data_IF_236978977137
#
_entry.id   IF_236978977137
#
_cell.length_a   1.000
_cell.length_b   1.000
_cell.length_c   1.000
_cell.angle_alpha   90.00
_cell.angle_beta   90.00
_cell.angle_gamma   90.00
#
_symmetry.space_group_name_H-M   'P 1'
#
loop_
_entity.id
_entity.type
_entity.pdbx_description
1 polymer ?
#
# COMPACT_ATOMS: atom_id res chain seq x y z
N UNK A 1 -49.10 9.71 -34.22
CA UNK A 1 -49.66 9.42 -33.30
C UNK A 1 -48.96 8.69 -32.72
N UNK A 2 -47.83 7.45 -33.09
CA UNK A 2 -46.50 6.80 -32.48
C UNK A 2 -45.54 8.00 -31.91
N UNK A 3 -45.10 8.83 -32.52
CA UNK A 3 -44.20 9.88 -32.20
C UNK A 3 -44.68 10.87 -30.45
N UNK A 4 -45.91 11.09 -30.35
CA UNK A 4 -46.84 11.53 -29.48
C UNK A 4 -46.71 10.80 -28.64
N UNK A 5 -46.94 9.93 -28.70
CA UNK A 5 -47.11 8.64 -27.48
C UNK A 5 -45.61 8.26 -26.85
N UNK A 6 -44.61 8.37 -27.97
CA UNK A 6 -43.06 8.42 -27.63
C UNK A 6 -42.75 8.97 -26.81
N UNK A 7 -43.17 10.46 -26.93
CA UNK A 7 -42.41 11.62 -26.20
C UNK A 7 -43.16 11.67 -24.69
N UNK A 8 -44.91 11.57 -24.86
CA UNK A 8 -44.85 12.06 -23.58
C UNK A 8 -44.99 10.17 -22.41
N UNK A 9 -44.88 9.06 -22.89
CA UNK A 9 -43.83 8.13 -22.07
C UNK A 9 -42.47 8.02 -21.94
N UNK A 10 -41.68 9.09 -22.73
CA UNK A 10 -40.47 9.61 -22.06
C UNK A 10 -40.22 10.81 -21.19
N UNK A 11 -41.23 11.33 -21.60
CA UNK A 11 -41.53 12.82 -20.61
C UNK A 11 -42.23 12.03 -18.79
N UNK A 12 -42.80 11.55 -19.14
CA UNK A 12 -43.24 10.91 -17.70
C UNK A 12 -42.21 10.24 -16.85
N UNK A 13 -41.67 9.20 -17.80
CA UNK A 13 -40.47 8.87 -17.41
C UNK A 13 -39.44 9.41 -16.87
N UNK A 14 -39.04 10.68 -17.35
CA UNK A 14 -37.48 11.42 -17.08
C UNK A 14 -38.65 12.14 -15.67
N UNK A 15 -39.71 12.58 -15.58
CA UNK A 15 -40.29 13.15 -14.89
C UNK A 15 -39.95 12.49 -13.14
N UNK A 16 -40.26 11.05 -13.09
CA UNK A 16 -40.31 10.68 -12.38
C UNK A 16 -38.36 10.00 -11.94
N UNK A 17 -37.65 9.69 -13.01
CA UNK A 17 -36.43 9.68 -12.97
C UNK A 17 -35.53 10.60 -11.96
N UNK A 18 -35.91 12.32 -12.09
CA UNK A 18 -35.63 13.22 -11.44
C UNK A 18 -36.33 13.35 -10.16
N UNK A 19 -37.66 13.30 -9.68
CA UNK A 19 -37.56 13.04 -8.75
C UNK A 19 -37.40 11.54 -7.56
N UNK A 20 -37.08 10.62 -8.31
CA UNK A 20 -36.37 9.65 -7.36
C UNK A 20 -35.03 10.15 -7.55
N UNK A 21 -33.85 10.14 -8.34
CA UNK A 21 -32.96 11.01 -8.08
C UNK A 21 -32.78 12.30 -6.71
N UNK A 22 -33.68 13.02 -7.08
CA UNK A 22 -33.63 14.42 -6.17
C UNK A 22 -33.69 13.66 -4.35
N UNK A 23 -35.16 12.76 -4.04
CA UNK A 23 -35.01 11.70 -3.18
C UNK A 23 -33.95 11.15 -2.27
N UNK A 24 -33.67 10.22 -3.20
CA UNK A 24 -32.03 9.38 -3.06
C UNK A 24 -31.13 10.33 -2.80
N UNK A 25 -30.83 11.34 -3.47
CA UNK A 25 -29.86 12.50 -3.08
C UNK A 25 -29.69 13.45 -2.11
N UNK A 26 -31.41 13.16 -1.64
CA UNK A 26 -31.52 14.16 -0.10
C UNK A 26 -31.04 12.95 0.86
N UNK A 27 -31.35 12.13 0.91
CA UNK A 27 -31.21 11.00 1.67
C UNK A 27 -29.72 10.83 2.28
N UNK A 28 -29.07 10.90 0.66
CA UNK A 28 -27.38 10.59 0.93
C UNK A 28 -26.72 11.94 1.52
N UNK A 29 -27.18 12.80 1.76
CA UNK A 29 -26.83 14.17 2.80
C UNK A 29 -26.55 13.38 3.84
N UNK A 30 -26.89 12.67 4.68
CA UNK A 30 -26.45 12.19 5.93
C UNK A 30 -24.95 11.80 5.87
N UNK A 31 -24.61 11.17 4.28
CA UNK A 31 -23.20 10.39 4.12
C UNK A 31 -22.33 12.03 4.04
N UNK A 32 -22.97 13.08 3.74
CA UNK A 32 -21.97 14.36 3.11
C UNK A 32 -20.88 14.73 4.08
N UNK A 33 -21.56 14.54 5.89
CA UNK A 33 -19.95 15.28 6.54
C UNK A 33 -19.19 14.29 6.52
N UNK A 34 -19.02 12.84 7.01
CA UNK A 34 -17.63 11.78 6.63
C UNK A 34 -16.96 11.62 5.42
N UNK A 35 -18.03 12.04 3.87
CA UNK A 35 -16.95 12.73 3.20
C UNK A 35 -16.26 13.60 2.70
N UNK A 36 -17.08 14.43 3.27
CA UNK A 36 -16.41 15.79 3.77
C UNK A 36 -15.06 15.93 3.74
N UNK A 37 -15.13 15.48 5.61
CA UNK A 37 -13.64 15.42 6.23
C UNK A 37 -12.86 14.32 5.50
N UNK A 38 -12.99 12.93 4.51
CA UNK A 38 -12.56 12.38 4.19
C UNK A 38 -11.53 13.21 3.40
N UNK A 39 -12.55 13.28 2.45
CA UNK A 39 -11.86 14.02 0.63
C UNK A 39 -10.90 15.59 1.27
N UNK A 40 -11.18 15.78 2.05
CA UNK A 40 -10.37 17.32 2.87
C UNK A 40 -9.34 16.97 3.51
N UNK A 41 -9.47 15.53 3.87
CA UNK A 41 -7.68 15.16 4.52
C UNK A 41 -6.86 14.55 3.73
N UNK A 42 -7.62 14.04 2.45
CA UNK A 42 -6.82 13.45 1.19
C UNK A 42 -6.56 14.68 0.44
N UNK A 43 -6.95 15.48 0.37
CA UNK A 43 -6.53 16.94 -0.45
C UNK A 43 -5.74 17.47 0.19
N UNK A 44 -5.59 17.72 2.00
CA UNK A 44 -4.62 18.62 2.51
C UNK A 44 -3.67 17.24 2.23
N UNK A 45 -3.30 16.29 3.17
CA UNK A 45 -2.41 15.46 3.19
C UNK A 45 -1.18 15.42 2.22
N UNK A 46 -2.35 14.84 1.25
CA UNK A 46 -1.53 15.13 -0.78
C UNK A 46 -0.78 16.02 -1.36
N UNK A 47 -1.29 17.41 -0.73
CA UNK A 47 -1.16 18.24 -0.72
C UNK A 47 0.34 18.78 -0.32
N UNK A 48 -0.03 18.51 0.56
CA UNK A 48 1.26 19.46 2.09
C UNK A 48 2.56 17.77 1.99
N UNK A 49 2.11 17.04 1.68
CA UNK A 49 3.02 15.71 1.66
C UNK A 49 3.97 16.30 -0.19
N UNK A 50 3.08 16.31 -1.00
CA UNK A 50 3.62 17.17 -2.63
C UNK A 50 4.80 18.66 -2.94
N UNK A 51 3.89 19.65 -1.32
CA UNK A 51 4.84 20.68 -1.40
C UNK A 51 6.21 20.18 -0.55
N UNK A 52 5.74 19.97 0.94
CA UNK A 52 7.15 19.54 1.56
C UNK A 52 8.17 18.53 0.75
N UNK A 53 7.92 17.70 -0.58
CA UNK A 53 8.68 16.92 -1.33
C UNK A 53 9.31 18.45 -2.25
N UNK A 54 8.53 19.07 -2.48
CA UNK A 54 9.09 20.09 -3.48
C UNK A 54 10.06 21.01 -3.54
N UNK A 55 9.64 21.31 -1.63
CA UNK A 55 10.52 22.02 -0.48
C UNK A 55 11.36 21.81 0.30
N UNK A 56 11.78 20.46 -0.20
CA UNK A 56 12.44 19.77 0.55
C UNK A 56 13.92 20.12 1.01
N UNK A 57 14.23 20.24 2.34
CA UNK A 57 15.66 20.55 2.49
C UNK A 57 16.05 19.61 3.92
N UNK A 58 16.73 18.55 3.82
CA UNK A 58 17.60 17.56 4.68
C UNK A 58 18.00 18.75 5.94
N UNK A 59 18.47 19.65 5.41
CA UNK A 59 18.72 20.75 6.99
C UNK A 59 17.69 21.04 7.60
N UNK A 60 16.43 21.86 7.42
CA UNK A 60 15.44 21.12 7.55
C UNK A 60 14.59 20.28 8.30
N UNK A 61 15.05 19.53 7.92
CA UNK A 61 14.23 18.22 7.87
C UNK A 61 14.05 17.99 9.03
N UNK A 62 13.14 17.67 10.31
CA UNK A 62 12.83 16.91 11.52
C UNK A 62 13.46 15.91 11.45
N UNK A 63 14.39 15.34 12.74
CA UNK A 63 14.57 13.76 12.73
C UNK A 63 14.06 13.53 14.25
N UNK A 64 13.22 12.34 14.07
CA UNK A 64 12.41 12.04 15.80
C UNK A 64 14.36 12.03 16.35
N UNK A 65 14.98 11.25 16.14
CA UNK A 65 16.23 11.97 17.15
C UNK A 65 17.01 12.89 16.67
N UNK A 66 17.82 13.43 16.92
CA UNK A 66 18.61 14.80 16.29
C UNK A 66 19.80 13.46 16.24
N UNK A 67 20.30 12.75 16.78
CA UNK A 67 21.86 12.05 17.21
C UNK A 67 21.56 11.07 15.45
N UNK A 68 20.69 11.15 14.87
CA UNK A 68 20.53 10.11 13.68
C UNK A 68 20.80 10.91 12.37
N UNK A 69 20.93 12.39 12.61
CA UNK A 69 21.04 13.37 11.75
C UNK A 69 22.10 12.93 11.00
N UNK A 70 23.79 12.69 11.73
CA UNK A 70 24.70 12.75 11.17
C UNK A 70 25.05 11.32 10.55
N UNK A 71 24.25 10.05 10.74
CA UNK A 71 24.16 8.90 10.28
C UNK A 71 23.50 8.64 9.10
N UNK A 72 22.49 9.43 8.77
CA UNK A 72 21.91 10.06 7.41
C UNK A 72 22.53 11.04 6.96
N UNK A 73 23.52 11.73 7.16
CA UNK A 73 24.14 12.58 6.53
C UNK A 73 25.17 11.92 5.69
N UNK A 74 25.66 11.08 6.62
CA UNK A 74 26.68 10.16 6.17
C UNK A 74 26.38 9.23 4.96
N UNK A 75 25.08 8.42 5.42
CA UNK A 75 24.78 7.76 4.04
C UNK A 75 24.15 8.38 2.93
N UNK A 76 23.68 9.98 3.07
CA UNK A 76 23.42 10.32 1.89
C UNK A 76 25.03 10.64 1.04
N UNK A 77 25.63 11.36 1.51
CA UNK A 77 27.13 11.29 1.46
C UNK A 77 27.81 10.07 0.28
N UNK A 78 27.32 8.87 1.26
CA UNK A 78 27.91 7.55 0.95
C UNK A 78 26.92 6.96 -1.41
N UNK A 79 25.83 7.67 -0.99
CA UNK A 79 25.03 7.26 -2.13
C UNK A 79 24.94 7.89 -3.20
N UNK A 80 25.16 9.22 -3.11
CA UNK A 80 25.27 10.67 -3.89
C UNK A 80 26.66 11.17 -3.85
N UNK A 81 27.57 10.66 -3.39
CA UNK A 81 29.07 11.08 -4.05
C UNK A 81 29.46 11.19 -5.38
N UNK A 82 29.84 12.23 -6.05
CA UNK A 82 29.28 12.85 -6.91
C UNK A 82 30.80 11.32 -7.73
N UNK A 83 30.15 10.79 -8.78
CA UNK A 83 30.84 9.87 -9.85
C UNK A 83 31.54 11.03 -10.66
N UNK A 84 32.61 11.70 -10.22
CA UNK A 84 32.89 12.53 -11.54
C UNK A 84 34.71 13.24 -10.90
N UNK A 85 35.06 13.20 -9.77
CA UNK A 85 36.92 13.13 -9.95
C UNK A 85 37.31 11.78 -10.14
N UNK A 86 37.56 11.26 -11.35
CA UNK A 86 38.36 10.61 -11.91
C UNK A 86 39.76 11.44 -12.12
N UNK A 87 40.71 10.55 -10.84
CA UNK A 87 42.20 10.90 -10.60
C UNK A 87 43.24 10.86 -11.52
N UNK A 88 42.62 11.87 -12.57
CA UNK A 88 43.22 12.10 -13.58
C UNK A 88 44.24 13.44 -14.09
N UNK A 89 43.31 14.61 -13.40
CA UNK A 89 44.15 15.60 -13.61
C UNK A 89 44.24 16.55 -11.76
N UNK A 90 44.46 15.30 -11.00
CA UNK A 90 45.36 16.07 -10.00
C UNK A 90 46.93 15.70 -9.91
N UNK A 91 47.52 16.50 -10.27
CA UNK A 91 48.63 17.12 -9.89
C UNK A 91 49.25 16.58 -8.92
N UNK A 92 50.56 15.64 -8.98
CA UNK A 92 50.66 15.16 -7.84
C UNK A 92 51.59 16.06 -6.30
N UNK A 93 51.39 17.35 -6.60
CA UNK A 93 52.21 18.53 -6.58
C UNK A 93 51.05 19.18 -4.82
N UNK A 94 49.68 18.24 -4.23
CA UNK A 94 49.27 19.13 -2.92
C UNK A 94 48.95 18.07 -2.36
N UNK A 95 49.67 17.89 -1.24
CA UNK A 95 49.85 16.63 -0.23
C UNK A 95 49.05 17.98 0.41
N UNK A 96 47.63 17.79 0.40
CA UNK A 96 46.89 18.86 1.75
C UNK A 96 45.07 18.20 1.10
N UNK A 97 44.81 17.31 1.51
CA UNK A 97 42.90 17.28 1.69
C UNK A 97 42.97 18.38 2.57
N UNK A 98 42.56 20.18 2.18
CA UNK A 98 42.33 20.40 3.54
C UNK A 98 40.56 20.22 3.94
N UNK A 99 40.11 20.38 5.17
CA UNK A 99 38.47 20.25 5.92
C UNK A 99 37.74 20.84 5.01
N UNK A 100 38.31 21.70 4.19
CA UNK A 100 37.21 22.53 3.30
C UNK A 100 36.88 21.88 2.43
N UNK A 101 37.73 21.30 1.80
CA UNK A 101 37.30 19.96 0.27
C UNK A 101 36.34 19.13 0.47
N UNK A 102 36.63 18.86 2.39
CA UNK A 102 35.82 17.44 2.62
C UNK A 102 34.38 18.34 2.81
N UNK A 103 34.02 19.49 3.31
CA UNK A 103 32.99 20.31 3.38
C UNK A 103 31.97 20.80 2.10
N UNK A 104 32.98 20.91 1.36
CA UNK A 104 32.67 21.21 0.02
C UNK A 104 31.76 19.51 -0.59
N UNK A 105 32.47 18.65 -0.52
CA UNK A 105 32.04 17.26 -1.11
C UNK A 105 30.80 16.91 -0.36
N UNK A 106 30.48 16.73 1.12
CA UNK A 106 29.54 16.94 1.78
C UNK A 106 28.52 17.89 1.19
N UNK A 107 28.62 19.08 1.26
CA UNK A 107 27.79 20.19 0.89
C UNK A 107 27.04 19.67 -0.41
N UNK A 108 27.80 19.37 -1.15
CA UNK A 108 27.25 19.12 -3.00
C UNK A 108 26.84 17.23 -2.76
N UNK A 109 26.83 16.69 -1.97
CA UNK A 109 26.04 15.46 -1.32
C UNK A 109 24.81 15.50 -1.00
N UNK A 110 24.81 16.75 0.07
CA UNK A 110 23.50 17.16 0.60
C UNK A 110 22.39 17.53 -0.66
N UNK A 111 22.80 18.49 -1.45
CA UNK A 111 22.38 18.93 -2.67
C UNK A 111 21.58 18.48 -3.54
N UNK A 112 22.58 17.42 -4.40
CA UNK A 112 22.42 16.14 -5.15
C UNK A 112 20.88 15.14 -4.18
N UNK A 113 21.25 15.08 -3.19
CA UNK A 113 19.88 14.30 -2.59
C UNK A 113 18.54 15.38 -1.98
N UNK A 114 18.77 16.39 -2.01
CA UNK A 114 17.46 17.48 -2.04
C UNK A 114 16.81 17.75 -3.33
N UNK A 115 18.02 17.67 -4.60
CA UNK A 115 17.45 17.70 -5.77
C UNK A 115 16.53 16.31 -6.30
N UNK A 116 17.01 15.29 -6.12
CA UNK A 116 17.16 14.22 -6.02
C UNK A 116 15.48 13.44 -5.38
N UNK A 117 15.00 14.27 -4.48
CA UNK A 117 13.96 14.19 -3.58
C UNK A 117 12.78 15.31 -4.24
N UNK A 118 13.26 16.47 -4.59
CA UNK A 118 12.43 17.64 -5.22
C UNK A 118 11.89 16.84 -6.86
N UNK A 119 12.57 16.55 -7.41
CA UNK A 119 12.55 15.92 -8.73
C UNK A 119 11.88 14.31 -8.63
N UNK A 120 13.33 13.62 -9.12
CA UNK A 120 13.14 12.23 -9.36
C UNK A 120 11.95 11.30 -8.47
N UNK A 121 12.15 11.80 -7.08
CA UNK A 121 11.53 10.98 -6.51
C UNK A 121 9.76 11.52 -6.06
N UNK A 122 9.70 12.91 -5.91
CA UNK A 122 8.40 13.53 -6.30
C UNK A 122 7.58 12.79 -7.65
N UNK A 123 8.53 13.07 -8.86
CA UNK A 123 7.65 12.18 -9.88
C UNK A 123 7.67 11.07 -9.90
N UNK A 124 8.50 10.21 -9.39
CA UNK A 124 7.85 8.68 -9.18
C UNK A 124 6.62 8.57 -7.70
N UNK A 125 6.74 9.17 -7.16
CA UNK A 125 5.26 9.44 -6.38
C UNK A 125 4.32 10.05 -7.34
N UNK A 126 4.77 11.05 -7.97
CA UNK A 126 3.16 11.36 -9.01
C UNK A 126 2.40 10.49 -10.12
N UNK A 127 3.35 9.20 -10.19
CA UNK A 127 3.46 8.56 -11.42
C UNK A 127 2.68 7.69 -10.33
N UNK A 128 3.08 6.75 -9.26
CA UNK A 128 2.85 6.14 -8.77
C UNK A 128 1.19 6.04 -8.00
N UNK A 129 1.06 7.23 -7.16
CA UNK A 129 0.11 7.48 -7.19
C UNK A 129 -0.71 8.29 -7.23
N UNK A 130 -0.48 9.40 -8.02
CA UNK A 130 -1.25 10.49 -8.54
C UNK A 130 -1.58 11.26 -8.00
N UNK A 131 -1.66 12.64 -8.95
CA UNK A 131 -1.88 13.39 -7.90
C UNK A 131 -3.14 13.83 -6.99
N UNK A 132 -3.61 14.79 -6.18
CA UNK A 132 -4.11 15.45 -5.00
C UNK A 132 -5.84 14.65 -5.70
N UNK A 133 -6.00 14.50 -7.15
CA UNK A 133 -7.60 14.75 -7.63
C UNK A 133 -7.67 13.38 -8.45
N UNK A 134 -6.40 12.81 -8.13
CA UNK A 134 -6.49 11.52 -8.81
C UNK A 134 -7.25 10.21 -7.26
N UNK A 135 -7.32 9.13 -7.48
CA UNK A 135 -8.17 8.04 -7.08
C UNK A 135 -7.68 6.93 -8.15
N UNK A 136 -7.26 5.71 -7.63
CA UNK A 136 -7.09 4.57 -7.99
C UNK A 136 -8.15 4.14 -8.93
N UNK A 137 -8.90 3.71 -10.21
CA UNK A 137 -10.27 2.88 -10.40
C UNK A 137 -10.72 1.97 -9.94
N UNK A 138 -9.86 0.69 -9.00
CA UNK A 138 -9.86 -0.06 -8.41
C UNK A 138 -10.52 0.48 -7.23
N UNK A 139 -10.14 1.44 -6.48
CA UNK A 139 -10.37 1.95 -5.45
C UNK A 139 -11.79 2.21 -5.31
N UNK A 140 -12.22 2.65 -6.34
CA UNK A 140 -13.79 3.71 -6.38
C UNK A 140 -14.38 2.32 -6.80
N UNK A 141 -14.00 1.20 -7.68
CA UNK A 141 -14.62 0.21 -7.34
C UNK A 141 -15.02 -0.86 -6.30
N UNK A 142 -14.12 -1.08 -5.47
CA UNK A 142 -14.28 -1.39 -4.42
C UNK A 142 -15.50 -1.37 -3.82
N UNK A 143 -14.94 0.09 -3.20
CA UNK A 143 -15.89 0.80 -1.91
C UNK A 143 -17.63 0.84 -2.94
N UNK A 144 -17.87 0.84 -3.95
CA UNK A 144 -19.34 0.19 -4.92
C UNK A 144 -19.38 -0.91 -4.58
N UNK A 145 -18.63 -1.99 -4.47
CA UNK A 145 -18.88 -3.57 -4.26
C UNK A 145 -19.83 -3.40 -2.83
N UNK A 146 -19.86 -3.33 -1.83
CA UNK A 146 -21.23 -3.33 -0.83
C UNK A 146 -22.54 -3.18 -1.33
N UNK A 147 -22.88 -2.04 -1.84
CA UNK A 147 -24.02 -1.35 -2.65
C UNK A 147 -24.58 -2.03 -3.54
N UNK A 148 -23.54 -2.80 -4.53
CA UNK A 148 -23.70 -3.78 -5.33
C UNK A 148 -24.70 -4.96 -4.99
N UNK A 149 -24.08 -5.49 -3.79
CA UNK A 149 -24.08 -6.74 -3.15
C UNK A 149 -25.32 -6.68 -2.38
N UNK A 150 -26.04 -5.91 -1.61
CA UNK A 150 -26.88 -5.11 -1.06
C UNK A 150 -28.38 -5.28 -1.77
N UNK A 151 -27.95 -4.51 -3.36
CA UNK A 151 -29.05 -4.55 -4.56
C UNK A 151 -29.30 -5.62 -4.91
N UNK A 152 -28.07 -6.52 -5.62
CA UNK A 152 -28.48 -7.78 -5.40
C UNK A 152 -29.08 -9.01 -4.67
N UNK A 153 -29.56 -8.69 -3.27
CA UNK A 153 -29.89 -9.36 -2.57
C UNK A 153 -31.27 -9.31 -2.27
N UNK A 154 -31.81 -7.32 -3.11
CA UNK A 154 -33.18 -7.35 -3.15
C UNK A 154 -33.93 -7.14 -4.86
N UNK A 155 -32.96 -7.65 -5.43
CA UNK A 155 -33.12 -8.28 -7.06
C UNK A 155 -33.18 -9.57 -6.83
N UNK A 156 -32.71 -10.18 -6.11
CA UNK A 156 -32.96 -12.02 -5.83
C UNK A 156 -34.10 -12.25 -5.54
N UNK A 157 -34.49 -11.39 -4.21
CA UNK A 157 -36.03 -11.06 -3.42
C UNK A 157 -37.19 -11.26 -4.63
N UNK A 158 -36.74 -10.48 -5.71
CA UNK A 158 -38.11 -10.49 -6.20
C UNK A 158 -38.31 -11.21 -7.61
N UNK A 159 -37.68 -12.68 -7.64
CA UNK A 159 -37.81 -13.83 -8.46
C UNK A 159 -39.28 -14.32 -8.80
N UNK A 160 -39.83 -13.75 -8.12
CA UNK A 160 -41.62 -14.23 -7.71
C UNK A 160 -42.11 -14.10 -9.16
N UNK A 161 -43.36 -14.78 -9.86
CA UNK A 161 -43.73 -14.59 -11.20
C UNK A 161 -44.62 -12.86 -11.20
N UNK A 162 -45.06 -12.52 -9.80
CA UNK A 162 -45.71 -11.65 -9.66
C UNK A 162 -45.05 -10.32 -9.82
N UNK A 163 -43.86 -10.05 -9.60
CA UNK A 163 -43.06 -9.01 -8.83
C UNK A 163 -42.30 -8.56 -10.68
N UNK A 164 -41.95 -9.03 -11.25
CA UNK A 164 -41.40 -8.38 -12.26
C UNK A 164 -42.77 -8.43 -13.24
N UNK A 165 -43.64 -8.65 -13.42
CA UNK A 165 -45.02 -8.26 -13.92
C UNK A 165 -45.60 -6.95 -13.72
N UNK A 166 -45.09 -6.68 -11.95
CA UNK A 166 -45.73 -5.55 -11.60
C UNK A 166 -45.15 -4.34 -11.87
N UNK A 167 -43.75 -4.70 -12.16
CA UNK A 167 -42.41 -3.61 -12.72
C UNK A 167 -42.55 -3.45 -13.90
N UNK A 168 -43.51 -4.72 -15.00
CA UNK A 168 -43.93 -3.90 -16.30
C UNK A 168 -43.08 -4.68 -17.20
N UNK A 169 -41.95 -6.01 -16.48
CA UNK A 169 -41.16 -6.64 -17.88
C UNK A 169 -42.29 -7.61 -18.66
N UNK A 170 -41.98 -7.64 -19.97
CA UNK A 170 -42.64 -8.87 -20.68
C UNK A 170 -42.26 -10.27 -20.26
N UNK A 171 -41.46 -10.50 -19.47
CA UNK A 171 -40.87 -11.90 -18.74
C UNK A 171 -39.31 -11.78 -17.62
N UNK A 172 -39.83 -13.01 -17.28
CA UNK A 172 -38.28 -13.14 -16.44
C UNK A 172 -36.92 -12.65 -16.85
N UNK A 173 -36.84 -13.35 -18.11
CA UNK A 173 -35.48 -13.30 -18.91
C UNK A 173 -35.37 -12.03 -19.59
N UNK A 174 -36.48 -10.63 -20.00
CA UNK A 174 -36.27 -9.67 -20.12
C UNK A 174 -36.04 -9.12 -18.29
N UNK A 175 -36.48 -9.19 -17.22
CA UNK A 175 -36.06 -8.66 -15.99
C UNK A 175 -34.74 -9.31 -15.72
N UNK A 176 -34.37 -10.38 -15.91
CA UNK A 176 -32.93 -10.71 -15.40
C UNK A 176 -32.05 -9.93 -16.04
N UNK A 177 -32.48 -9.79 -17.81
CA UNK A 177 -31.14 -9.12 -18.36
C UNK A 177 -30.87 -7.58 -18.60
N UNK A 178 -32.28 -6.95 -17.80
CA UNK A 178 -31.83 -5.45 -17.76
C UNK A 178 -31.69 -5.31 -16.64
N UNK A 179 -31.95 -6.17 -15.03
CA UNK A 179 -31.17 -6.18 -14.32
C UNK A 179 -29.45 -6.26 -13.83
N UNK A 180 -28.87 -6.85 -14.76
CA UNK A 180 -27.43 -7.81 -14.90
C UNK A 180 -27.23 -6.69 -15.66
N UNK A 181 -27.47 -6.40 -16.61
CA UNK A 181 -26.73 -5.45 -17.88
C UNK A 181 -26.79 -3.76 -16.65
N UNK A 182 -27.78 -3.07 -15.62
CA UNK A 182 -27.82 -2.41 -15.58
C UNK A 182 -26.58 -2.26 -13.94
N UNK A 183 -26.73 -3.29 -13.34
CA UNK A 183 -25.67 -3.38 -12.44
C UNK A 183 -23.95 -3.75 -12.54
N UNK A 184 -24.16 -4.24 -13.74
CA UNK A 184 -22.63 -4.35 -14.70
C UNK A 184 -22.72 -2.87 -14.89
N UNK A 185 -23.43 -2.17 -15.45
CA UNK A 185 -22.85 -0.66 -16.24
C UNK A 185 -22.40 0.30 -14.68
N UNK A 186 -23.65 0.21 -13.52
CA UNK A 186 -23.77 0.27 -12.57
C UNK A 186 -22.08 0.68 -11.52
N UNK A 187 -21.94 -0.83 -11.46
CA UNK A 187 -20.76 -1.12 -10.89
C UNK A 187 -19.33 -0.66 -11.47
N UNK A 188 -18.98 -1.32 -12.81
CA UNK A 188 -17.78 -0.79 -13.32
C UNK A 188 -17.48 0.65 -14.43
N UNK A 189 -18.65 0.83 -14.05
CA UNK A 189 -18.89 2.04 -15.37
C UNK A 189 -19.42 3.54 -14.08
N UNK A 190 -20.49 3.68 -13.89
CA UNK A 190 -20.88 4.87 -12.72
C UNK A 190 -20.66 5.34 -11.52
N UNK A 191 -20.39 4.17 -10.78
CA UNK A 191 -20.01 4.17 -8.98
C UNK A 191 -18.55 5.03 -9.33
N UNK A 192 -17.63 4.18 -10.26
CA UNK A 192 -16.39 4.87 -10.22
C UNK A 192 -16.48 6.84 -10.54
N UNK A 193 -16.74 6.77 -11.14
CA UNK A 193 -17.09 8.18 -11.58
C UNK A 193 -17.38 9.21 -10.34
N UNK A 194 -18.12 8.56 -9.18
CA UNK A 194 -18.88 9.81 -7.91
C UNK A 194 -17.32 10.03 -7.18
N UNK A 195 -16.28 9.31 -7.16
CA UNK A 195 -15.48 10.04 -6.12
C UNK A 195 -14.58 11.03 -6.93
N UNK A 196 -13.82 10.70 -7.98
CA UNK A 196 -13.14 11.83 -8.86
C UNK A 196 -13.78 12.93 -9.63
N UNK A 197 -15.29 13.31 -9.59
CA UNK A 197 -16.35 13.77 -9.45
C UNK A 197 -16.43 15.07 -8.00
N UNK A 198 -16.68 14.44 -6.90
CA UNK A 198 -16.91 14.69 -5.79
C UNK A 198 -15.29 15.32 -5.30
N UNK A 199 -14.37 14.70 -5.57
CA UNK A 199 -13.20 15.51 -5.10
C UNK A 199 -12.91 17.21 -6.15
N UNK A 200 -12.94 17.01 -7.39
CA UNK A 200 -12.76 17.80 -7.76
C UNK A 200 -13.65 19.02 -7.58
N UNK A 201 -15.29 18.61 -7.45
CA UNK A 201 -16.25 20.16 -7.31
C UNK A 201 -15.81 20.21 -5.96
N UNK A 202 -15.02 19.13 -4.60
CA UNK A 202 -14.86 20.07 -3.25
C UNK A 202 -13.73 20.91 -3.55
N UNK A 203 -12.69 20.14 -4.29
CA UNK A 203 -11.29 21.10 -4.60
C UNK A 203 -12.09 22.92 -4.83
N UNK A 204 -12.39 22.50 -5.78
CA UNK A 204 -13.14 24.01 -6.54
C UNK A 204 -14.07 25.05 -5.30
N UNK A 205 -14.34 24.25 -5.10
CA UNK A 205 -15.34 24.96 -3.23
C UNK A 205 -14.51 25.40 -2.35
N UNK A 206 -13.66 24.66 -1.83
CA UNK A 206 -12.39 24.80 -1.04
C UNK A 206 -11.56 26.01 -1.42
N UNK A 207 -11.67 26.37 -2.72
CA UNK A 207 -10.14 27.45 -3.26
C UNK A 207 -11.38 28.78 -2.88
N UNK A 208 -12.56 28.88 -2.59
CA UNK A 208 -13.42 30.14 -2.04
C UNK A 208 -13.02 30.44 -0.81
N UNK A 209 -12.56 32.31 -1.00
CA UNK A 209 -11.70 32.38 0.48
C UNK A 209 -13.36 33.06 1.46
N UNK A 210 -14.75 33.34 0.84
CA UNK A 210 -15.54 33.54 1.90
C UNK A 210 -15.92 32.32 2.90
N UNK A 211 -16.19 32.43 4.21
CA UNK A 211 -16.30 31.54 5.03
C UNK A 211 -17.58 30.67 5.02
N UNK A 212 -18.50 31.52 4.91
CA UNK A 212 -20.19 30.79 4.31
C UNK A 212 -20.27 30.49 3.44
N UNK A 213 -20.11 31.06 2.26
CA UNK A 213 -19.99 30.46 0.76
C UNK A 213 -19.22 29.19 0.79
N UNK A 214 -17.92 29.20 1.21
CA UNK A 214 -17.48 28.03 1.18
C UNK A 214 -17.84 26.95 1.66
N UNK A 215 -18.80 27.12 3.02
CA UNK A 215 -19.44 25.84 3.53
C UNK A 215 -20.54 25.42 2.85
N UNK A 216 -21.33 26.62 2.46
CA UNK A 216 -22.33 26.08 1.07
C UNK A 216 -21.97 25.52 0.04
N UNK A 217 -21.00 26.00 -0.08
CA UNK A 217 -20.66 25.67 -1.68
C UNK A 217 -19.72 24.01 -1.42
N UNK A 218 -19.52 23.84 -0.38
CA UNK A 218 -19.02 22.31 0.35
C UNK A 218 -19.67 21.01 0.28
N UNK A 219 -21.11 21.74 0.77
CA UNK A 219 -22.29 20.71 0.91
C UNK A 219 -22.96 20.50 -0.25
N UNK A 220 -22.99 21.64 -1.27
CA UNK A 220 -23.41 21.90 -2.38
C UNK A 220 -22.60 20.53 -3.23
N UNK A 221 -21.48 20.73 -2.78
CA UNK A 221 -20.44 19.90 -3.81
C UNK A 221 -20.77 18.53 -3.85
N UNK A 222 -20.66 17.88 -2.62
CA UNK A 222 -21.16 16.59 -2.33
C UNK A 222 -22.77 16.23 -2.67
N UNK A 223 -23.71 16.81 -2.71
CA UNK A 223 -25.37 16.80 -2.84
C UNK A 223 -24.97 17.02 -4.66
N UNK A 224 -24.39 17.69 -5.12
CA UNK A 224 -24.43 17.73 -6.17
C UNK A 224 -23.35 16.27 -7.33
N UNK A 225 -22.32 15.92 -6.55
CA UNK A 225 -21.62 14.64 -7.40
C UNK A 225 -22.72 13.40 -6.80
N UNK A 226 -23.49 13.74 -5.38
CA UNK A 226 -24.68 12.85 -5.06
C UNK A 226 -25.71 12.66 -6.45
N UNK A 227 -26.46 13.97 -6.80
CA UNK A 227 -27.21 14.12 -7.52
C UNK A 227 -26.62 13.53 -9.41
N UNK A 228 -25.40 13.43 -9.47
CA UNK A 228 -25.20 13.18 -11.00
C UNK A 228 -24.76 11.99 -10.78
N UNK A 229 -24.79 11.27 -10.04
CA UNK A 229 -24.42 9.91 -9.91
C UNK A 229 -25.83 8.82 -9.79
N UNK A 230 -26.75 9.50 -8.94
CA UNK A 230 -27.90 8.98 -9.36
C UNK A 230 -28.87 8.96 -10.48
N UNK A 231 -28.65 10.01 -10.97
CA UNK A 231 -29.36 10.45 -12.76
C UNK A 231 -28.36 9.87 -13.63
N UNK A 232 -27.42 9.23 -13.57
CA UNK A 232 -26.80 8.94 -14.34
C UNK A 232 -27.39 7.01 -14.12
N UNK A 233 -27.22 6.41 -12.85
CA UNK A 233 -28.06 5.37 -12.39
C UNK A 233 -29.42 5.25 -12.52
N UNK A 234 -30.22 5.95 -12.69
CA UNK A 234 -31.76 5.95 -12.99
C UNK A 234 -32.01 6.35 -14.53
N UNK A 235 -31.09 7.03 -15.08
CA UNK A 235 -31.50 6.76 -16.36
C UNK A 235 -30.78 5.23 -17.10
N UNK A 236 -30.02 4.64 -16.54
CA UNK A 236 -29.32 3.80 -16.84
C UNK A 236 -30.41 2.41 -16.87
N UNK A 237 -30.94 2.40 -15.92
CA UNK A 237 -31.83 1.66 -15.11
C UNK A 237 -33.71 1.49 -16.14
N UNK A 238 -34.15 3.26 -16.35
CA UNK A 238 -35.50 3.38 -16.87
C UNK A 238 -34.96 3.54 -18.22
N UNK A 239 -33.98 3.52 -19.42
CA UNK A 239 -33.48 3.73 -20.50
C UNK A 239 -33.57 1.45 -20.62
N UNK A 240 -33.29 1.24 -20.05
CA UNK A 240 -33.12 -0.78 -19.60
C UNK A 240 -34.51 -0.54 -20.05
N UNK A 241 -35.05 -0.84 -18.54
CA UNK A 241 -36.81 -1.03 -18.55
C UNK A 241 -37.76 -0.28 -19.72
N UNK A 242 -37.39 0.56 -20.22
CA UNK A 242 -38.00 0.87 -21.56
C UNK A 242 -37.81 0.29 -22.59
N UNK A 243 -36.69 -0.08 -23.00
CA UNK A 243 -36.15 -1.21 -24.22
C UNK A 243 -36.71 -2.34 -23.77
N UNK A 244 -36.68 -3.18 -22.53
CA UNK A 244 -37.46 -4.62 -22.20
C UNK A 244 -38.63 -4.22 -22.32
N UNK A 245 -39.57 -3.13 -22.15
CA UNK A 245 -41.27 -2.76 -22.37
C UNK A 245 -41.38 -2.73 -23.76
N UNK A 246 -40.82 -2.10 -24.81
CA UNK A 246 -41.02 -2.04 -26.03
C UNK A 246 -41.27 -3.17 -26.73
N UNK A 247 -41.91 -3.20 -27.56
CA UNK A 247 -42.56 -4.31 -28.76
C UNK A 247 -41.91 -3.99 -29.52
N UNK A 248 -41.66 -4.95 -30.53
CA UNK A 248 -40.58 -4.78 -31.98
C UNK A 248 -40.93 -3.60 -32.71
N UNK A 249 -40.03 -2.57 -32.74
CA UNK A 249 -40.61 -1.49 -33.49
C UNK A 249 -39.66 0.24 -33.42
N UNK A 250 -39.80 1.03 -33.85
CA UNK A 250 -39.03 2.04 -33.78
C UNK A 250 -38.73 2.47 -32.66
N UNK A 251 -39.20 2.48 -31.60
CA UNK A 251 -39.23 2.91 -30.43
C UNK A 251 -38.23 2.07 -29.18
N UNK A 252 -38.07 0.93 -29.49
CA UNK A 252 -37.03 0.11 -28.79
C UNK A 252 -35.68 0.41 -29.68
N UNK A 253 -35.33 0.33 -30.82
CA UNK A 253 -34.47 1.14 -31.56
C UNK A 253 -34.05 2.90 -30.92
N UNK A 254 -35.50 3.43 -30.25
CA UNK A 254 -34.45 4.77 -30.09
C UNK A 254 -34.26 4.76 -28.56
N UNK A 255 -34.70 3.68 -27.65
CA UNK A 255 -34.41 3.83 -26.15
C UNK A 255 -33.28 2.85 -26.42
N UNK A 256 -32.82 2.01 -27.63
CA UNK A 256 -31.81 1.13 -27.37
C UNK A 256 -30.69 2.37 -27.91
N UNK A 257 -30.63 3.24 -28.45
CA UNK A 257 -29.98 3.70 -29.08
C UNK A 257 -29.33 5.22 -28.22
N UNK A 258 -30.36 5.61 -27.09
CA UNK A 258 -30.18 6.42 -26.29
C UNK A 258 -29.27 5.78 -24.69
N UNK A 259 -29.47 4.61 -24.70
CA UNK A 259 -28.55 3.78 -23.39
C UNK A 259 -27.35 3.52 -24.43
N UNK A 260 -26.90 3.37 -25.50
CA UNK A 260 -25.64 3.41 -26.28
C UNK A 260 -24.74 5.16 -26.12
N UNK A 261 -25.56 5.70 -26.17
CA UNK A 261 -25.19 7.12 -26.08
C UNK A 261 -25.12 7.46 -24.73
N UNK A 262 -25.88 7.18 -24.08
CA UNK A 262 -25.16 7.01 -22.42
C UNK A 262 -24.10 6.10 -22.31
N UNK A 263 -23.95 5.14 -22.69
CA UNK A 263 -22.89 4.13 -22.21
C UNK A 263 -21.43 4.74 -22.77
N UNK A 264 -21.37 5.65 -23.77
CA UNK A 264 -20.73 6.28 -24.74
C UNK A 264 -19.77 7.09 -24.13
N UNK A 265 -20.77 8.50 -23.43
CA UNK A 265 -20.43 9.33 -22.74
C UNK A 265 -20.24 9.27 -21.23
N UNK A 266 -20.31 7.88 -20.85
CA UNK A 266 -19.99 6.97 -19.53
C UNK A 266 -18.80 6.92 -19.71
N UNK A 267 -18.32 6.40 -20.65
CA UNK A 267 -17.23 5.78 -20.84
C UNK A 267 -15.74 6.55 -21.39
N UNK A 268 -16.63 8.03 -22.10
CA UNK A 268 -15.59 9.61 -22.48
C UNK A 268 -15.10 9.76 -20.94
N UNK A 269 -16.34 10.06 -20.05
CA UNK A 269 -16.13 10.43 -19.06
C UNK A 269 -14.94 9.69 -18.23
N UNK A 270 -14.99 8.09 -18.18
CA UNK A 270 -14.06 7.60 -17.56
C UNK A 270 -12.60 7.09 -18.00
N UNK A 271 -12.81 7.44 -19.28
CA UNK A 271 -11.30 7.64 -19.82
C UNK A 271 -10.59 9.36 -19.20
N UNK A 272 -11.18 9.99 -19.43
CA UNK A 272 -10.91 11.73 -19.29
C UNK A 272 -10.42 11.65 -17.85
N UNK A 273 -11.18 10.84 -16.42
CA UNK A 273 -11.17 11.17 -15.78
C UNK A 273 -10.19 10.21 -14.58
N UNK A 274 -9.61 8.78 -15.22
CA UNK A 274 -8.79 8.46 -15.07
C UNK A 274 -7.83 8.34 -15.34
N UNK A 275 -7.35 8.75 -17.18
CA UNK A 275 -6.55 8.97 -17.71
C UNK A 275 -6.09 8.17 -18.64
N UNK A 276 -6.27 7.05 -18.84
CA UNK A 276 -6.53 5.41 -19.32
C UNK A 276 -5.40 5.29 -19.95
N UNK A 277 -4.89 6.32 -20.61
CA UNK A 277 -4.30 6.71 -21.61
C UNK A 277 -2.33 5.98 -20.61
N UNK A 278 -2.44 6.31 -19.88
CA UNK A 278 -1.31 6.32 -18.95
C UNK A 278 -1.47 4.76 -18.72
N UNK A 279 -2.75 3.75 -18.19
CA UNK A 279 -2.38 2.57 -18.19
C UNK A 279 -2.13 1.61 -18.54
N UNK A 280 -2.22 2.41 -20.60
CA UNK A 280 -1.15 1.44 -21.75
C UNK A 280 0.14 1.57 -21.13
N UNK A 281 0.64 2.16 -20.94
CA UNK A 281 2.36 3.04 -21.06
C UNK A 281 2.87 2.31 -19.43
N UNK A 282 1.83 2.47 -18.30
CA UNK A 282 2.65 1.37 -16.95
C UNK A 282 2.26 0.00 -17.94
N UNK A 283 1.30 -0.63 -19.19
CA UNK A 283 1.63 -1.78 -19.19
C UNK A 283 2.10 -2.18 -19.97
N UNK A 284 2.60 -0.98 -20.95
CA UNK A 284 3.79 -1.01 -22.03
C UNK A 284 5.01 -0.83 -21.70
N UNK A 285 5.36 -0.17 -20.08
CA UNK A 285 6.38 -0.25 -20.00
C UNK A 285 6.82 -1.69 -19.25
N UNK A 286 5.78 -2.53 -18.62
CA UNK A 286 6.08 -4.14 -18.71
C UNK A 286 6.67 -5.04 -19.47
N UNK A 287 6.33 -4.35 -21.10
CA UNK A 287 7.09 -5.20 -22.24
C UNK A 287 8.26 -5.19 -22.91
N UNK A 288 8.73 -4.22 -22.31
CA UNK A 288 10.15 -4.19 -22.98
C UNK A 288 10.79 -4.65 -21.80
N UNK A 289 11.31 -6.05 -22.07
CA UNK A 289 12.48 -6.43 -20.82
C UNK A 289 11.19 -7.16 -19.66
N UNK A 290 11.12 -8.47 -19.44
CA UNK A 290 10.61 -8.79 -18.52
C UNK A 290 11.51 -8.77 -17.07
N UNK A 291 11.25 -7.78 -16.38
CA UNK A 291 11.69 -7.47 -15.25
C UNK A 291 10.44 -8.27 -14.51
N UNK A 292 10.76 -9.10 -13.84
CA UNK A 292 9.85 -10.12 -12.25
C UNK A 292 9.87 -9.12 -11.72
N UNK A 293 8.40 -8.17 -11.41
CA UNK A 293 8.33 -7.19 -10.35
C UNK A 293 7.74 -8.17 -9.28
N UNK A 294 8.27 -8.55 -7.67
CA UNK A 294 8.06 -8.74 -6.92
C UNK A 294 7.68 -7.69 -5.93
N UNK A 295 6.32 -8.04 -5.03
CA UNK A 295 5.89 -7.59 -3.80
C UNK A 295 7.17 -7.96 -2.81
N UNK A 296 7.35 -7.01 -1.78
CA UNK A 296 8.22 -7.50 -0.76
C UNK A 296 7.54 -8.76 -0.13
N UNK A 297 6.07 -8.98 0.17
CA UNK A 297 5.25 -10.15 0.37
C UNK A 297 6.04 -11.28 -0.44
N UNK A 298 5.89 -11.33 -1.42
CA UNK A 298 6.04 -12.44 -2.61
C UNK A 298 7.58 -12.71 -2.35
N UNK A 299 8.29 -11.61 -2.00
CA UNK A 299 9.85 -11.81 -2.07
C UNK A 299 10.22 -12.82 -0.74
N UNK A 300 9.70 -12.33 0.16
CA UNK A 300 9.40 -13.22 2.13
C UNK A 300 8.80 -14.50 1.61
N UNK A 301 7.50 -14.64 1.07
CA UNK A 301 6.82 -16.12 1.31
C UNK A 301 7.11 -16.67 0.32
N UNK A 302 7.27 -16.50 -1.07
CA UNK A 302 7.43 -17.52 -2.09
C UNK A 302 8.94 -17.46 -2.55
N UNK A 303 9.45 -16.90 -2.74
CA UNK A 303 11.24 -17.01 -2.73
C UNK A 303 11.93 -17.44 -0.96
N UNK A 304 11.81 -16.50 -0.60
CA UNK A 304 12.88 -16.48 0.93
C UNK A 304 12.50 -17.59 1.78
N UNK A 305 11.13 -17.90 1.51
CA UNK A 305 10.92 -18.71 2.89
C UNK A 305 9.98 -19.94 2.07
N UNK A 306 10.14 -20.04 1.03
CA UNK A 306 8.95 -21.16 -0.30
C UNK A 306 8.61 -22.22 0.43
N UNK A 307 9.70 -22.98 0.87
CA UNK A 307 9.95 -24.00 2.28
C UNK A 307 9.27 -24.17 3.50
N UNK A 308 9.42 -23.00 4.00
CA UNK A 308 8.50 -22.99 5.24
C UNK A 308 7.13 -23.23 6.04
N UNK A 309 6.45 -22.86 6.86
CA UNK A 309 5.13 -22.94 7.63
C UNK A 309 4.70 -21.44 7.19
N UNK A 310 3.76 -20.98 6.91
CA UNK A 310 3.05 -19.71 6.75
C UNK A 310 2.89 -19.54 8.40
N UNK A 311 3.53 -18.02 8.60
CA UNK A 311 3.67 -17.18 10.24
C UNK A 311 2.08 -17.43 10.45
N UNK A 312 1.82 -17.95 12.06
CA UNK A 312 0.72 -17.93 12.80
C UNK A 312 0.34 -16.60 12.76
N UNK A 313 -0.13 -15.60 11.97
CA UNK A 313 -0.87 -14.41 11.78
C UNK A 313 -2.40 -14.82 11.69
N UNK A 314 -3.20 -15.37 12.39
CA UNK A 314 -4.57 -15.74 12.27
C UNK A 314 -5.21 -16.08 11.54
N UNK A 315 -6.41 -16.32 11.32
CA UNK A 315 -6.96 -17.49 10.17
C UNK A 315 -7.37 -16.50 8.62
N UNK A 316 -7.10 -15.19 9.00
CA UNK A 316 -7.84 -14.18 8.05
C UNK A 316 -6.84 -14.11 6.70
N UNK A 317 -5.35 -14.46 7.53
CA UNK A 317 -4.23 -14.01 6.55
C UNK A 317 -3.64 -15.11 6.14
N UNK A 318 -4.09 -16.40 5.92
CA UNK A 318 -3.76 -17.47 5.65
C UNK A 318 -3.41 -17.44 3.80
N UNK A 319 -2.56 -16.91 3.53
CA UNK A 319 -1.79 -16.69 2.51
C UNK A 319 -1.53 -18.14 1.25
N UNK A 320 -1.66 -17.86 0.03
CA UNK A 320 -1.69 -18.69 -0.94
C UNK A 320 0.10 -19.46 -1.01
N UNK A 321 0.27 -20.45 -0.94
CA UNK A 321 1.98 -20.68 -0.82
C UNK A 321 2.06 -21.10 -2.34
N UNK A 322 3.27 -20.57 -3.09
CA UNK A 322 3.84 -21.47 -4.15
C UNK A 322 3.43 -20.51 -5.36
N UNK A 323 4.29 -20.48 -6.41
CA UNK A 323 4.43 -19.74 -8.11
C UNK A 323 2.89 -20.89 -8.37
N UNK A 324 2.44 -20.69 -9.40
CA UNK A 324 1.14 -21.07 -10.24
C UNK A 324 2.18 -22.11 -11.48
N UNK A 325 2.16 -23.21 -11.95
CA UNK A 325 2.63 -24.05 -12.17
C UNK A 325 3.25 -23.71 -13.83
N UNK A 326 4.36 -23.29 -13.73
CA UNK A 326 4.81 -22.83 -14.98
C UNK A 326 5.14 -21.08 -14.61
N UNK A 327 5.19 -21.10 -13.88
CA UNK A 327 5.96 -19.59 -13.22
C UNK A 327 7.52 -19.40 -13.44
N UNK A 328 7.82 -18.46 -13.95
CA UNK A 328 9.34 -18.58 -13.49
C UNK A 328 9.77 -18.05 -12.83
N UNK A 329 9.29 -17.12 -11.95
CA UNK A 329 9.70 -17.05 -10.12
C UNK A 329 9.70 -17.97 -9.56
N UNK A 330 9.66 -19.11 -9.56
CA UNK A 330 9.19 -20.53 -8.56
C UNK A 330 10.62 -21.27 -9.18
N UNK A 331 11.37 -20.74 -10.13
CA UNK A 331 13.14 -21.26 -10.29
C UNK A 331 13.63 -20.08 -9.25
N UNK A 332 13.74 -19.27 -8.69
CA UNK A 332 14.08 -18.90 -7.69
C UNK A 332 13.97 -18.85 -6.38
N UNK A 333 13.25 -19.75 -6.36
CA UNK A 333 12.81 -19.95 -4.73
C UNK A 333 13.74 -21.05 -4.25
N UNK A 334 13.69 -20.80 -2.89
CA UNK A 334 15.00 -21.03 -2.28
C UNK A 334 14.97 -22.80 -1.41
N UNK A 335 15.95 -23.42 -1.43
CA UNK A 335 15.29 -25.18 -1.95
C UNK A 335 15.30 -25.19 0.06
N UNK A 336 16.12 -24.22 0.82
CA UNK A 336 15.67 -24.18 2.37
C UNK A 336 15.20 -23.00 2.55
N UNK A 337 14.91 -22.62 3.68
CA UNK A 337 14.40 -21.47 4.14
C UNK A 337 15.30 -20.78 4.77
N UNK A 338 15.81 -18.89 4.38
CA UNK A 338 16.58 -18.14 4.74
C UNK A 338 15.86 -17.51 6.21
N UNK A 339 16.24 -18.21 7.11
CA UNK A 339 15.36 -16.92 8.09
C UNK A 339 15.96 -15.86 8.82
N UNK A 340 17.19 -16.13 8.13
CA UNK A 340 17.74 -14.34 8.42
C UNK A 340 17.51 -13.47 7.83
N UNK A 341 16.78 -13.60 6.61
CA UNK A 341 16.52 -12.56 6.29
C UNK A 341 14.87 -11.85 6.68
N UNK A 342 14.22 -12.57 7.44
CA UNK A 342 13.28 -12.13 8.38
C UNK A 342 14.00 -11.20 9.22
N UNK A 343 15.27 -10.80 9.65
CA UNK A 343 15.28 -9.51 10.26
C UNK A 343 16.31 -8.55 9.91
N UNK A 344 16.12 -8.66 8.46
CA UNK A 344 16.29 -7.64 7.44
C UNK A 344 15.13 -7.07 6.77
N UNK A 345 14.13 -7.95 6.23
CA UNK A 345 12.71 -7.74 5.69
C UNK A 345 11.24 -7.05 6.63
N UNK A 346 11.54 -7.15 7.70
CA UNK A 346 10.90 -7.54 8.80
C UNK A 346 10.75 -5.58 9.42
N UNK A 347 9.76 -4.60 9.14
CA UNK A 347 9.45 -3.61 9.24
C UNK A 347 9.21 -2.89 10.07
N UNK A 348 9.76 -1.91 11.01
CA UNK A 348 9.39 -1.79 12.75
C UNK A 348 8.19 -0.61 12.97
N UNK A 349 7.20 -0.80 13.87
CA UNK A 349 6.40 0.25 14.48
C UNK A 349 6.44 0.24 16.03
N UNK A 350 7.47 -0.22 16.69
CA UNK A 350 8.15 0.30 17.91
C UNK A 350 9.21 -1.07 18.33
N UNK A 351 9.24 -0.12 19.52
CA UNK A 351 9.98 -1.43 20.42
C UNK A 351 10.46 -2.90 20.59
N UNK A 352 11.09 -3.58 20.39
CA UNK A 352 11.21 -5.63 20.23
C UNK A 352 10.99 -5.53 18.28
N UNK A 353 11.80 -5.00 17.52
CA UNK A 353 11.94 -5.34 16.38
C UNK A 353 13.44 -5.47 15.84
N UNK A 354 13.91 -5.78 14.96
CA UNK A 354 14.89 -5.68 14.34
C UNK A 354 15.43 -4.24 14.11
N UNK A 355 16.89 -3.60 13.70
CA UNK A 355 17.31 -2.54 13.83
C UNK A 355 17.18 -2.52 11.73
N UNK A 356 16.89 -1.17 11.82
CA UNK A 356 16.93 -0.74 10.12
C UNK A 356 18.05 -1.24 9.82
N UNK A 357 18.53 -2.06 8.88
CA UNK A 357 19.92 -1.34 8.31
C UNK A 357 20.27 -1.68 6.71
N UNK A 358 21.11 -1.30 5.80
CA UNK A 358 20.95 -1.34 4.50
C UNK A 358 21.67 -2.43 4.12
N UNK A 359 21.24 -2.94 3.01
CA UNK A 359 22.10 -4.31 3.10
C UNK A 359 23.22 -3.83 1.66
N UNK A 360 24.12 -4.56 1.29
CA UNK A 360 25.30 -4.36 0.18
C UNK A 360 24.68 -6.09 -0.21
N UNK A 361 24.87 -6.24 -1.50
CA UNK A 361 24.97 -7.61 -2.26
C UNK A 361 25.67 -8.84 -2.32
N UNK A 362 27.13 -7.97 -1.89
CA UNK A 362 28.21 -8.80 -1.72
C UNK A 362 28.53 -9.34 -0.09
N UNK A 363 27.73 -8.54 0.59
CA UNK A 363 28.42 -8.63 2.37
C UNK A 363 26.63 -8.92 2.89
N UNK A 364 25.63 -9.24 2.34
CA UNK A 364 24.28 -9.27 2.68
C UNK A 364 24.22 -10.40 3.83
N UNK A 365 24.88 -11.13 3.68
CA UNK A 365 24.67 -12.59 4.71
C UNK A 365 25.46 -12.07 6.40
N UNK A 366 26.74 -11.45 6.02
CA UNK A 366 27.25 -11.19 7.19
C UNK A 366 26.20 -9.87 7.94
N UNK A 367 26.02 -8.85 7.33
CA UNK A 367 25.33 -7.95 7.58
C UNK A 367 23.87 -8.39 8.03
N UNK A 368 23.07 -9.35 7.38
CA UNK A 368 21.90 -9.95 8.16
C UNK A 368 22.50 -10.43 9.50
N UNK A 369 23.05 -11.30 9.54
CA UNK A 369 23.81 -12.14 10.59
C UNK A 369 24.08 -11.00 11.61
N UNK A 370 24.53 -9.93 11.74
CA UNK A 370 24.65 -8.65 12.67
C UNK A 370 23.17 -8.38 13.23
N UNK A 371 22.89 -8.10 11.94
CA UNK A 371 21.53 -7.66 12.39
C UNK A 371 20.37 -7.94 13.55
N UNK A 372 20.51 -9.67 13.26
CA UNK A 372 19.59 -10.53 14.60
C UNK A 372 20.40 -11.06 14.89
N UNK A 373 22.09 -10.63 15.08
CA UNK A 373 22.57 -10.11 16.62
C UNK A 373 22.68 -9.64 17.52
N UNK A 374 22.29 -8.13 16.92
CA UNK A 374 22.24 -6.88 17.74
C UNK A 374 20.45 -7.02 17.98
N UNK A 375 19.60 -7.56 17.10
CA UNK A 375 18.35 -8.24 17.61
C UNK A 375 17.73 -9.25 19.02
N UNK A 376 19.05 -10.13 18.58
CA UNK A 376 19.29 -10.79 20.00
C UNK A 376 19.74 -10.49 21.78
N UNK A 377 20.80 -9.44 21.42
CA UNK A 377 21.86 -9.08 22.12
C UNK A 377 20.47 -8.02 22.77
N UNK A 378 19.58 -7.16 22.23
CA UNK A 378 18.72 -6.03 22.71
C UNK A 378 17.56 -6.97 23.41
N UNK A 379 16.97 -7.92 22.84
CA UNK A 379 15.77 -8.39 23.24
C UNK A 379 15.73 -9.83 24.18
N UNK A 380 17.39 -10.23 23.93
CA UNK A 380 17.05 -12.10 24.59
C UNK A 380 17.12 -11.76 26.03
N UNK A 381 16.80 -12.12 26.68
CA UNK A 381 16.90 -12.11 28.18
C UNK A 381 17.10 -13.60 28.99
N UNK A 382 18.43 -13.57 29.88
CA UNK A 382 18.89 -15.10 30.31
C UNK A 382 18.36 -14.47 31.65
N UNK A 383 17.57 -15.69 32.27
CA UNK A 383 17.23 -15.38 34.14
C UNK A 383 18.06 -16.42 34.66
N UNK A 384 18.82 -15.97 35.68
CA UNK A 384 19.86 -17.03 36.30
C UNK A 384 19.09 -17.76 37.34
N UNK A 385 19.45 -18.52 37.90
CA UNK A 385 18.98 -19.68 38.71
C UNK A 385 18.63 -18.93 40.06
N UNK A 386 16.72 -19.35 40.76
CA UNK A 386 16.58 -20.51 40.85
C UNK A 386 15.53 -21.01 39.10
N UNK A 387 15.19 -20.08 38.52
CA UNK A 387 14.04 -19.88 37.39
C UNK A 387 14.49 -20.75 36.54
N UNK A 388 15.88 -20.45 36.33
CA UNK A 388 16.40 -21.34 34.56
C UNK A 388 15.64 -20.52 32.93
N UNK A 389 15.39 -19.39 33.30
CA UNK A 389 14.52 -19.62 32.11
C UNK A 389 14.82 -18.75 31.04
N UNK A 390 14.85 -18.59 30.00
CA UNK A 390 14.86 -17.84 28.48
C UNK A 390 13.80 -16.84 28.24
N UNK A 391 13.72 -15.92 27.90
CA UNK A 391 13.04 -14.96 27.04
C UNK A 391 13.10 -14.48 25.92
N UNK A 392 13.00 -15.17 24.75
CA UNK A 392 12.84 -15.00 23.48
C UNK A 392 12.54 -14.18 22.68
N UNK A 393 13.25 -12.91 22.06
CA UNK A 393 12.43 -11.80 21.22
C UNK A 393 11.19 -12.31 20.48
N UNK A 394 10.26 -11.56 20.66
CA UNK A 394 9.09 -11.85 19.72
C UNK A 394 8.58 -12.14 18.52
N UNK A 395 9.58 -11.82 17.56
CA UNK A 395 9.97 -12.00 16.31
C UNK A 395 9.71 -13.55 16.02
N UNK A 396 10.79 -14.12 16.82
CA UNK A 396 11.07 -15.83 16.93
C UNK A 396 9.84 -16.48 17.02
N UNK A 397 8.42 -16.08 18.22
CA UNK A 397 7.54 -16.76 18.14
C UNK A 397 6.82 -16.83 17.03
N UNK A 398 7.03 -16.05 15.97
CA UNK A 398 6.21 -16.02 14.63
C UNK A 398 7.18 -16.61 13.41
N UNK A 399 8.05 -16.83 13.72
CA UNK A 399 9.11 -17.35 12.85
C UNK A 399 9.76 -18.41 13.22
N UNK A 400 8.76 -19.14 14.24
CA UNK A 400 9.61 -20.66 14.77
C UNK A 400 9.39 -20.96 13.79
N UNK A 401 9.04 -21.75 13.03
CA UNK A 401 8.71 -23.00 11.63
C UNK A 401 10.41 -22.70 11.02
N UNK A 402 10.77 -21.67 11.04
CA UNK A 402 11.81 -21.59 10.26
C UNK A 402 13.63 -22.27 10.76
N UNK A 403 13.04 -22.04 12.17
CA UNK A 403 14.15 -22.39 13.40
C UNK A 403 13.80 -23.52 13.43
N UNK A 404 13.11 -24.69 13.19
CA UNK A 404 12.83 -26.29 13.69
C UNK A 404 11.88 -26.19 14.50
N UNK A 405 11.20 -24.95 15.02
CA UNK A 405 9.84 -25.09 16.15
C UNK A 405 9.83 -25.25 17.18
N UNK A 406 10.69 -26.01 17.69
CA UNK A 406 10.87 -26.28 19.30
C UNK A 406 11.89 -24.70 20.12
N UNK A 407 11.36 -24.72 21.31
CA UNK A 407 12.42 -23.68 21.78
C UNK A 407 13.61 -23.94 21.89
N UNK A 408 14.21 -24.84 22.46
CA UNK A 408 15.69 -25.66 22.10
C UNK A 408 16.11 -25.46 21.04
N UNK A 409 15.46 -25.56 19.92
CA UNK A 409 16.12 -25.00 18.88
C UNK A 409 16.52 -23.65 18.60
N UNK A 410 15.81 -23.32 18.87
CA UNK A 410 15.20 -21.35 18.68
C UNK A 410 16.63 -20.89 19.74
N UNK A 411 17.04 -21.22 20.88
CA UNK A 411 17.74 -21.02 21.75
C UNK A 411 19.65 -21.59 21.49
N UNK A 412 19.21 -22.43 20.94
CA UNK A 412 20.51 -22.84 20.07
C UNK A 412 20.44 -22.23 18.75
N UNK A 413 20.08 -21.46 17.92
CA UNK A 413 20.02 -20.54 17.35
C UNK A 413 20.51 -19.53 17.45
N UNK A 414 19.79 -18.99 18.45
CA UNK A 414 20.55 -17.55 19.28
C UNK A 414 21.43 -18.05 19.95
N UNK A 415 22.11 -18.75 20.02
CA UNK A 415 23.95 -18.79 20.77
C UNK A 415 24.52 -19.09 19.36
N UNK A 416 24.25 -19.69 18.12
CA UNK A 416 24.98 -19.78 17.20
C UNK A 416 25.16 -18.66 16.37
N UNK A 417 24.23 -17.87 16.25
CA UNK A 417 24.16 -16.75 15.69
C UNK A 417 25.25 -15.85 16.96
N UNK A 418 24.97 -15.49 18.50
CA UNK A 418 25.59 -14.54 18.85
C UNK A 418 27.56 -15.08 18.63
N UNK A 419 27.62 -16.41 18.54
CA UNK A 419 29.20 -17.28 18.22
C UNK A 419 30.03 -16.68 17.35
N UNK A 420 28.99 -16.84 16.71
CA UNK A 420 29.56 -15.93 15.00
C UNK A 420 29.31 -14.42 14.82
N UNK A 421 29.07 -13.68 15.48
CA UNK A 421 29.65 -12.73 14.99
C UNK A 421 30.48 -12.04 14.86
N UNK A 422 31.59 -11.84 16.06
CA UNK A 422 32.78 -11.49 16.16
C UNK A 422 33.51 -11.96 14.87
N UNK A 423 33.53 -12.80 14.01
CA UNK A 423 34.33 -13.47 12.57
C UNK A 423 33.68 -12.18 11.62
N UNK A 424 32.43 -12.50 11.64
CA UNK A 424 31.29 -11.46 10.79
C UNK A 424 31.78 -9.92 10.97
N UNK A 425 31.94 -9.40 12.27
CA UNK A 425 32.47 -7.85 12.34
C UNK A 425 33.71 -8.03 11.93
N UNK A 426 34.73 -8.86 11.87
CA UNK A 426 35.75 -8.73 11.36
C UNK A 426 36.38 -8.78 9.94
N UNK A 427 35.32 -9.40 9.39
CA UNK A 427 34.86 -9.80 7.80
C UNK A 427 34.42 -8.54 7.37
N UNK A 428 33.16 -8.25 8.07
CA UNK A 428 32.87 -6.75 7.81
C UNK A 428 33.87 -5.69 7.89
N UNK A 429 34.86 -5.33 8.56
CA UNK A 429 35.92 -4.28 9.09
C UNK A 429 36.91 -3.94 7.91
N UNK A 430 36.87 -5.91 7.53
CA UNK A 430 38.45 -5.26 6.37
C UNK A 430 37.57 -4.62 5.08
N UNK A 431 36.32 -4.46 5.06
CA UNK A 431 35.61 -3.58 4.03
C UNK A 431 35.11 -2.47 4.44
N UNK A 432 35.01 -1.88 5.45
CA UNK A 432 34.83 -1.09 6.39
C UNK A 432 33.94 -0.56 6.51
N UNK A 433 32.37 -1.76 6.37
CA UNK A 433 31.37 -1.45 6.47
C UNK A 433 30.89 -1.84 8.22
N UNK A 434 31.81 -1.35 8.93
CA UNK A 434 30.79 -1.50 10.26
C UNK A 434 31.13 -0.25 10.92
N UNK A 435 29.83 -0.19 11.80
CA UNK A 435 29.39 0.99 12.61
C UNK A 435 29.93 0.83 13.73
N UNK A 436 30.30 2.46 14.76
CA UNK A 436 30.34 1.81 16.11
C UNK A 436 29.71 1.34 17.05
N UNK A 437 28.01 1.21 16.86
CA UNK A 437 27.42 0.02 17.19
C UNK A 437 27.96 -1.44 16.94
N UNK A 438 28.29 -1.51 15.95
CA UNK A 438 29.01 -3.08 15.25
C UNK A 438 29.75 -3.37 16.70
N UNK A 439 30.84 -2.33 16.34
CA UNK A 439 32.09 -2.37 17.23
C UNK A 439 31.58 -2.90 18.80
N UNK A 440 30.86 -2.18 19.54
CA UNK A 440 29.72 -2.53 20.99
C UNK A 440 29.35 -3.89 20.69
N UNK A 441 29.02 -4.36 19.94
CA UNK A 441 28.72 -6.10 19.67
C UNK A 441 29.47 -6.94 19.76
N UNK A 442 30.73 -6.49 19.60
CA UNK A 442 31.72 -7.52 19.55
C UNK A 442 32.30 -7.97 20.66
N UNK A 443 31.95 -7.13 21.49
CA UNK A 443 31.73 -7.46 23.80
C UNK A 443 30.78 -7.91 23.71
N UNK A 444 29.45 -7.13 23.54
CA UNK A 444 28.17 -7.99 24.31
C UNK A 444 27.72 -9.46 23.75
N UNK A 445 27.59 -9.81 22.32
CA UNK A 445 27.54 -11.11 21.88
C UNK A 445 28.18 -12.00 22.74
N UNK A 446 29.79 -12.19 22.46
CA UNK A 446 30.13 -13.47 23.92
C UNK A 446 29.76 -13.26 24.80
N UNK A 447 29.47 -11.92 25.32
CA UNK A 447 29.32 -12.32 26.73
C UNK A 447 27.88 -12.96 26.90
N UNK A 448 27.06 -12.58 25.97
CA UNK A 448 25.76 -13.02 26.18
C UNK A 448 25.92 -14.96 25.84
N UNK A 449 26.32 -14.99 24.48
CA UNK A 449 26.62 -16.50 24.51
C UNK A 449 27.53 -17.37 25.35
N UNK A 450 28.34 -17.10 26.16
CA UNK A 450 28.78 -17.30 27.33
C UNK A 450 27.78 -17.65 28.63
N UNK A 451 26.70 -16.83 28.71
CA UNK A 451 25.72 -17.09 29.53
C UNK A 451 24.99 -18.03 29.48
N UNK A 452 24.44 -18.39 27.58
CA UNK A 452 23.71 -19.14 27.30
C UNK A 452 24.39 -20.76 27.85
N UNK A 453 25.78 -20.76 27.10
CA UNK A 453 26.57 -21.90 27.52
C UNK A 453 26.70 -22.40 28.89
N UNK A 454 26.78 -21.66 29.96
CA UNK A 454 26.45 -21.94 31.54
C UNK A 454 25.27 -22.41 31.84
N UNK A 455 24.23 -22.03 30.89
CA UNK A 455 23.06 -22.56 30.96
C UNK A 455 22.91 -24.25 30.62
N UNK A 456 23.46 -24.58 29.43
CA UNK A 456 23.73 -25.94 28.99
C UNK A 456 24.67 -26.91 29.64
N UNK A 457 25.60 -26.28 30.31
CA UNK A 457 26.27 -26.84 31.08
C UNK A 457 25.76 -27.71 32.54
N UNK A 458 24.57 -26.86 32.26
CA UNK A 458 24.28 -27.04 33.66
C UNK A 458 22.42 -27.91 33.59
N UNK A 459 22.49 -28.08 31.99
CA UNK A 459 21.35 -29.05 31.79
C UNK A 459 21.06 -29.06 29.89
N UNK A 460 20.77 -29.94 29.95
CA UNK A 460 20.36 -29.85 28.48
C UNK A 460 18.83 -28.64 28.05
N UNK A 461 19.04 -27.63 26.78
CA UNK A 461 17.79 -26.71 26.47
C UNK A 461 17.20 -27.03 26.36
N UNK A 462 16.52 -28.98 26.12
CA UNK A 462 15.42 -28.93 26.05
C UNK A 462 14.61 -29.01 27.68
N UNK A 463 15.16 -28.72 28.46
CA UNK A 463 14.91 -28.73 29.94
C UNK A 463 14.80 -27.24 30.78
N UNK A 464 14.52 -26.20 29.54
CA UNK A 464 15.19 -24.75 29.62
C UNK A 464 13.50 -24.35 29.67
N UNK A 465 12.76 -23.36 30.83
CA UNK A 465 11.73 -23.13 30.66
C UNK A 465 11.81 -21.70 29.53
N UNK A 466 11.55 -21.98 27.92
CA UNK A 466 11.46 -20.87 27.35
C UNK A 466 10.39 -20.11 27.26
N UNK A 467 9.91 -19.02 27.03
CA UNK A 467 9.35 -18.11 26.84
C UNK A 467 9.08 -16.75 25.72
N UNK A 468 8.50 -16.23 25.54
CA UNK A 468 8.82 -15.11 24.40
C UNK A 468 8.18 -13.98 24.97
N UNK A 469 8.54 -13.12 24.82
CA UNK A 469 8.24 -11.31 24.84
C UNK A 469 7.14 -11.19 23.80
N UNK A 470 6.55 -10.29 24.47
CA UNK A 470 5.56 -9.42 23.50
C UNK A 470 5.91 -8.56 22.98
N UNK A 471 5.16 -8.11 21.39
CA UNK A 471 5.42 -7.03 20.86
C UNK A 471 4.69 -5.60 21.43
N UNK A 472 5.12 -4.92 21.86
CA UNK A 472 4.77 -3.74 22.27
C UNK A 472 3.68 -3.09 21.36
N UNK A 473 2.98 -3.13 21.33
CA UNK A 473 1.70 -2.55 20.41
C UNK A 473 1.16 -1.84 20.74
N UNK A 474 1.49 -0.73 21.83
CA UNK A 474 0.55 0.29 22.13
C UNK A 474 0.94 1.43 21.10
N UNK A 475 0.16 2.01 20.08
CA UNK A 475 0.31 3.22 19.33
C UNK A 475 -0.32 4.68 20.14
N UNK A 476 0.56 4.63 21.03
CA UNK A 476 0.35 6.08 21.82
C UNK A 476 1.25 7.06 20.74
N UNK A 477 0.23 7.63 19.97
CA UNK A 477 0.67 8.67 18.62
C UNK A 477 1.15 9.56 20.16
N UNK A 478 2.03 10.56 20.10
CA UNK A 478 2.75 11.16 20.88
C UNK A 478 1.65 12.53 20.73
N UNK A 479 1.07 13.46 21.54
CA UNK A 479 0.57 14.62 21.20
C UNK A 479 0.64 15.74 20.89
#
# INVERSE_FOLDING_TARGET
MQWVQWITSGGLALNATIADCLASSLWSLIAAPPLIIAFRSKLWCHAVMLEQMASFDYRAAQCTLQSDRDLVEQQIQEVFRPQGLHAQDADESSMGWTAAACDTEAATSLQSFNAYVKGPLRDAVLQSIGDELYVPYWLCLITGLPIAFLSSADFLSCIDETCFQKLGYSGPGAFLLSEVTGWTMTVFLILPIFYPCCLRMLKGALSIQSRCLRLILVVLSVFLAFVYTYLLFDLDFDLLLLTAKSEQGSEFAGFLALFFLLLVVVMVQLKWLFNLEGLSRVCSSISEGVRLLFSVFEMEHTILRACSRAPKLGWFLQCQKGFKAGDPKAEMALAQPAPEVSFGIFYPFRFGCPPLRVFHAGLVCEQLLLNCGQYLVEALVVEDPPRRRVVLPPLLKYYAADFGSSPSNLVTFAQSTLEAMPEAIDRLSTYGAVSRRDEMLGCAAPALAVRLEQLREKGSFASLAASFSDFDWHLDVPK
#
